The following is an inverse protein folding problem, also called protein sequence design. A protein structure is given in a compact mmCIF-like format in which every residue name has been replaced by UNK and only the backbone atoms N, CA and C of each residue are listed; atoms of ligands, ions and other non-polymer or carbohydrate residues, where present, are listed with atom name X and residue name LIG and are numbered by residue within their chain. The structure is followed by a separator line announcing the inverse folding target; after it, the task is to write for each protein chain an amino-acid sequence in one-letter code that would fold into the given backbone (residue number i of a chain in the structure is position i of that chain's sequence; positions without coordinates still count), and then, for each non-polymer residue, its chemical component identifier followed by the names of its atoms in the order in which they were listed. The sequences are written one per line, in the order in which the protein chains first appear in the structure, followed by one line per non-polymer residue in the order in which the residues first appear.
data_IF_277888449557
#
_entry.id   IF_277888449557
#
_cell.length_a   1.000
_cell.length_b   1.000
_cell.length_c   1.000
_cell.angle_alpha   90.00
_cell.angle_beta   90.00
_cell.angle_gamma   90.00
#
_symmetry.space_group_name_H-M   'P 1'
#
loop_
_entity.id
_entity.type
_entity.pdbx_description
1 polymer ?
#
# COMPACT_ATOMS: atom_id res chain seq x y z
N UNK A 1 11.21 -0.28 -9.95
CA UNK A 1 10.51 -1.86 -10.40
C UNK A 1 11.92 -2.34 -11.26
N UNK A 2 12.10 -3.77 -11.28
CA UNK A 2 12.99 -4.20 -12.11
C UNK A 2 12.35 -5.51 -12.77
N UNK A 3 13.05 -6.13 -14.09
CA UNK A 3 12.61 -7.48 -14.76
C UNK A 3 12.51 -8.37 -13.79
N UNK A 4 11.00 -9.49 -14.06
CA UNK A 4 10.67 -10.59 -12.94
C UNK A 4 10.61 -9.95 -11.94
N UNK A 5 10.52 -8.52 -11.52
CA UNK A 5 10.36 -8.71 -10.08
C UNK A 5 9.18 -9.13 -9.60
N UNK A 6 8.31 -9.77 -8.33
CA UNK A 6 6.97 -9.71 -7.75
C UNK A 6 6.31 -9.41 -7.54
N UNK A 7 4.77 -9.66 -8.11
CA UNK A 7 3.81 -8.46 -7.88
C UNK A 7 3.92 -8.05 -6.44
N UNK A 8 3.83 -6.43 -6.37
CA UNK A 8 3.62 -6.03 -5.46
C UNK A 8 2.37 -5.98 -4.51
N UNK A 9 2.18 -6.13 -2.98
CA UNK A 9 0.72 -5.75 -2.57
C UNK A 9 0.70 -4.92 -1.33
N UNK A 10 -0.07 -5.13 -1.04
CA UNK A 10 -0.83 -4.00 -0.49
C UNK A 10 -1.71 -4.07 1.00
N UNK A 11 -1.15 -4.47 1.81
CA UNK A 11 -2.71 -4.77 2.46
C UNK A 11 -2.93 -3.68 3.67
N UNK A 12 -4.26 -3.53 3.67
CA UNK A 12 -5.22 -2.44 4.22
C UNK A 12 -5.61 -3.08 5.55
N UNK A 13 -5.34 -2.17 7.06
CA UNK A 13 -5.72 -2.67 8.00
C UNK A 13 -6.57 -1.16 8.35
N UNK A 14 -7.90 -1.32 9.54
CA UNK A 14 -7.84 -0.10 9.87
C UNK A 14 -8.27 -0.89 11.51
N UNK A 15 -7.83 0.68 12.16
CA UNK A 15 -7.76 0.08 13.84
C UNK A 15 -7.08 -0.78 14.21
N UNK A 16 -5.93 -1.74 13.05
CA UNK A 16 -5.31 -2.83 13.54
C UNK A 16 -6.11 -4.28 12.65
N UNK A 17 -7.82 -3.74 12.54
CA UNK A 17 -7.88 -4.77 11.92
C UNK A 17 -7.94 -5.08 10.31
N UNK A 18 -7.38 -6.18 9.88
CA UNK A 18 -7.65 -6.11 8.48
C UNK A 18 -8.86 -6.13 7.66
N UNK A 19 -8.58 -5.44 6.44
CA UNK A 19 -9.77 -4.70 5.80
C UNK A 19 -9.84 -5.42 4.35
N UNK A 20 -8.76 -5.22 3.76
CA UNK A 20 -8.93 -5.81 2.38
C UNK A 20 -7.27 -5.79 2.30
N UNK A 21 -6.67 -6.66 0.65
CA UNK A 21 -5.13 -6.73 0.46
C UNK A 21 -5.04 -6.31 -0.99
N UNK A 22 -4.55 -5.60 -2.13
CA UNK A 22 -4.48 -5.67 -3.05
C UNK A 22 -3.11 -5.80 -3.76
N UNK A 23 -3.14 -6.08 -5.31
CA UNK A 23 -1.90 -6.25 -6.19
C UNK A 23 -1.88 -4.60 -6.41
N UNK A 24 -0.62 -4.51 -6.78
CA UNK A 24 0.12 -3.04 -7.57
C UNK A 24 0.44 -3.15 -8.68
N UNK A 25 0.15 -2.47 -9.69
CA UNK A 25 0.68 -2.18 -10.69
C UNK A 25 1.86 -1.85 -10.80
N UNK A 26 3.05 -2.17 -11.51
CA UNK A 26 3.87 -1.79 -11.68
C UNK A 26 4.22 -0.26 -11.59
N UNK A 27 3.51 0.83 -12.59
CA UNK A 27 2.72 1.83 -12.95
C UNK A 27 2.43 2.78 -11.80
N UNK A 28 2.69 3.94 -11.82
CA UNK A 28 1.43 4.68 -10.78
C UNK A 28 0.08 4.73 -11.29
N UNK A 29 -0.48 4.42 -10.41
CA UNK A 29 -1.95 3.92 -10.30
C UNK A 29 -3.09 4.45 -9.09
N UNK A 30 -4.27 4.49 -8.91
CA UNK A 30 -5.13 4.90 -8.06
C UNK A 30 -5.93 3.81 -7.93
N UNK A 31 -5.81 3.33 -6.51
CA UNK A 31 -6.64 2.90 -5.94
C UNK A 31 -7.51 2.82 -4.98
N UNK A 32 -8.82 2.13 -5.15
CA UNK A 32 -10.51 2.55 -3.96
C UNK A 32 -10.67 1.54 -3.41
N UNK A 33 -11.04 1.35 -1.87
CA UNK A 33 -11.18 0.59 -1.51
C UNK A 33 -12.13 0.92 -0.22
N UNK A 34 -13.31 0.18 -0.46
CA UNK A 34 -14.65 0.04 0.45
C UNK A 34 -14.39 -0.21 2.02
N UNK A 35 -14.23 0.95 2.87
CA UNK A 35 -14.09 0.74 4.28
C UNK A 35 -15.67 0.31 4.91
N UNK A 36 -15.66 -0.52 5.76
CA UNK A 36 -17.31 -0.92 6.02
C UNK A 36 -17.24 0.40 7.29
N UNK A 37 -18.24 1.15 7.46
CA UNK A 37 -18.62 1.89 8.70
C UNK A 37 -18.45 1.38 10.29
N UNK A 38 -18.93 0.14 10.41
CA UNK A 38 -18.43 -0.71 11.55
C UNK A 38 -16.98 -1.15 11.74
N UNK A 39 -16.03 -0.97 10.65
CA UNK A 39 -14.81 -0.90 10.63
C UNK A 39 -14.07 0.60 11.48
N UNK A 40 -15.03 1.62 11.26
CA UNK A 40 -14.03 2.99 11.65
C UNK A 40 -15.39 3.13 12.91
N UNK A 41 -14.48 3.85 14.05
CA UNK A 41 -14.90 4.56 15.49
C UNK A 41 -15.15 6.34 15.30
N UNK A 42 -16.32 6.80 16.29
CA UNK A 42 -15.99 8.16 16.49
C UNK A 42 -14.64 8.50 17.32
N UNK A 43 -14.27 10.16 16.12
CA UNK A 43 -12.86 10.50 16.37
C UNK A 43 -11.71 9.78 15.76
N UNK A 44 -10.80 9.35 16.23
CA UNK A 44 -9.30 9.03 15.57
C UNK A 44 -9.48 7.77 15.01
N UNK A 45 -9.18 7.07 13.69
CA UNK A 45 -8.72 6.15 13.23
C UNK A 45 -7.52 5.87 12.49
N UNK A 46 -7.16 4.61 13.01
CA UNK A 46 -5.75 4.33 12.28
C UNK A 46 -5.44 3.57 10.91
N UNK A 47 -4.76 3.96 10.19
CA UNK A 47 -5.10 3.21 8.91
C UNK A 47 -3.55 3.07 8.67
N UNK A 48 -3.54 1.38 8.28
CA UNK A 48 -2.03 1.19 8.00
C UNK A 48 -1.92 0.74 6.70
N UNK A 49 -0.78 0.64 5.84
CA UNK A 49 -0.80 0.30 5.03
C UNK A 49 0.70 -1.16 4.82
N UNK A 50 0.51 -1.57 5.01
CA UNK A 50 1.50 -2.76 5.03
C UNK A 50 1.66 -3.42 3.36
N UNK A 51 2.94 -2.94 3.26
CA UNK A 51 3.40 -3.58 1.74
C UNK A 51 4.01 -4.94 1.91
N UNK A 52 3.59 -6.00 0.98
CA UNK A 52 4.16 -7.21 0.99
C UNK A 52 5.75 -7.54 0.64
N UNK A 53 6.72 -6.39 0.37
CA UNK A 53 8.04 -6.66 0.87
C UNK A 53 8.91 -5.07 0.63
N UNK A 54 9.49 -4.97 0.78
CA UNK A 54 10.32 -3.83 0.55
C UNK A 54 12.14 -4.26 0.40
N UNK A 55 12.80 -3.81 -0.79
CA UNK A 55 14.06 -4.57 -1.20
C UNK A 55 15.01 -3.65 -1.75
N UNK A 56 16.25 -3.39 -1.41
CA UNK A 56 17.41 -2.47 -1.71
C UNK A 56 17.57 -2.91 -3.21
N UNK A 57 17.97 -2.08 -3.97
CA UNK A 57 18.07 -1.68 -5.04
C UNK A 57 19.56 -2.78 -5.20
N UNK A 58 20.77 -2.34 -4.67
CA UNK A 58 21.77 -3.56 -4.48
C UNK A 58 21.56 -4.97 -4.13
N UNK A 59 20.29 -5.50 -3.91
CA UNK A 59 20.33 -6.79 -3.59
C UNK A 59 19.71 -7.80 -5.14
N UNK A 60 19.33 -6.73 -5.86
CA UNK A 60 18.14 -7.20 -6.91
C UNK A 60 18.52 -6.61 -8.27
N UNK A 61 19.69 -5.25 -8.29
CA UNK A 61 20.28 -5.06 -9.46
C UNK A 61 21.55 -5.17 -9.65
N UNK A 62 22.11 -6.11 -10.66
CA UNK A 62 23.64 -6.31 -10.72
C UNK A 62 24.58 -4.78 -10.87
N UNK A 63 25.34 -5.03 -9.99
CA UNK A 63 26.29 -3.36 -9.74
C UNK A 63 25.89 -2.40 -9.60
N UNK A 64 24.17 -2.64 -9.20
CA UNK A 64 23.86 -1.36 -7.94
C UNK A 64 24.44 -1.46 -6.56
N UNK A 65 24.93 0.28 -5.69
CA UNK A 65 25.32 0.16 -4.65
C UNK A 65 24.32 1.04 -3.42
N UNK A 66 23.17 0.78 -4.03
CA UNK A 66 22.48 1.20 -3.07
C UNK A 66 21.54 0.60 -1.91
N UNK A 67 22.23 0.52 -0.86
CA UNK A 67 21.80 -0.64 0.47
C UNK A 67 20.15 -0.08 0.70
N UNK A 68 19.79 1.02 0.59
CA UNK A 68 18.79 1.41 1.57
C UNK A 68 17.63 0.25 0.65
N UNK A 69 16.70 0.03 1.91
CA UNK A 69 15.21 -0.35 1.17
C UNK A 69 14.47 0.81 1.16
N UNK A 70 13.97 0.86 -0.21
CA UNK A 70 13.18 1.18 -0.82
C UNK A 70 11.70 1.51 -0.01
N UNK A 71 11.56 2.62 0.21
CA UNK A 71 10.19 2.95 0.83
C UNK A 71 9.00 3.17 -0.30
N UNK A 72 7.53 3.28 0.32
CA UNK A 72 6.48 3.41 -0.90
C UNK A 72 6.45 5.04 -1.11
N UNK A 73 6.49 5.47 -1.87
CA UNK A 73 5.55 6.77 -2.23
C UNK A 73 4.41 6.93 -2.67
N UNK A 74 3.91 7.84 -1.84
CA UNK A 74 2.13 8.27 -2.17
C UNK A 74 2.13 9.66 -2.75
N UNK A 75 1.02 10.05 -3.91
CA UNK A 75 0.91 11.33 -4.85
C UNK A 75 -0.18 11.92 -3.51
N UNK A 76 -1.55 10.78 -3.56
CA UNK A 76 -2.48 11.48 -2.59
C UNK A 76 -2.96 10.33 -1.75
N UNK A 77 -3.70 10.34 -0.53
CA UNK A 77 -4.40 9.81 0.19
C UNK A 77 -5.32 10.53 0.71
N UNK A 78 -6.90 10.22 0.22
CA UNK A 78 -7.89 10.94 0.44
C UNK A 78 -8.83 9.66 1.10
N UNK A 79 -9.84 9.96 2.20
CA UNK A 79 -11.04 9.35 2.69
C UNK A 79 -12.08 10.12 2.37
N UNK A 80 -13.33 9.58 1.54
CA UNK A 80 -14.38 10.15 1.15
C UNK A 80 -15.92 9.23 1.67
N UNK A 81 -16.77 9.89 2.00
CA UNK A 81 -17.86 9.05 2.30
C UNK A 81 -18.62 8.41 0.94
N UNK A 82 -18.63 6.97 0.93
CA UNK A 82 -19.61 6.46 -0.21
C UNK A 82 -20.69 7.33 -0.38
N UNK A 83 -20.68 7.56 -1.84
CA UNK A 83 -22.08 7.50 -1.95
C UNK A 83 -23.55 6.50 -1.82
N UNK A 84 -24.49 7.41 -0.90
CA UNK A 84 -25.32 6.39 -1.06
C UNK A 84 -26.35 6.24 -2.25
N UNK A 85 -26.01 5.38 -3.09
CA UNK A 85 -26.93 5.22 -3.98
C UNK A 85 -28.36 3.91 -3.49
#
# INVERSE_FOLDING_TARGET
VYEGSPEQTVAIDVNGRFQTRLALKREWAQYQVTIPGTALQSGLNGVTFKYGYAVAPARVIPGNADTRELAVAFNSVALRRADSR
#
